data_IF_236712775560
#
_entry.id   IF_236712775560
#
_cell.length_a   1.000
_cell.length_b   1.000
_cell.length_c   1.000
_cell.angle_alpha   90.00
_cell.angle_beta   90.00
_cell.angle_gamma   90.00
#
_symmetry.space_group_name_H-M   'P 1'
#
loop_
_entity.id
_entity.type
_entity.pdbx_description
1 polymer ?
#
# COMPACT_ATOMS: atom_id res chain seq x y z
N UNK A 1 18.20 -17.25 -27.72
CA UNK A 1 19.02 -16.73 -26.32
C UNK A 1 18.00 -16.97 -24.87
N UNK A 2 18.81 -17.22 -24.17
CA UNK A 2 17.89 -17.55 -22.86
C UNK A 2 17.25 -16.09 -22.04
N UNK A 3 16.15 -15.90 -21.29
CA UNK A 3 16.15 -15.04 -20.56
C UNK A 3 16.41 -15.30 -19.13
N UNK A 4 17.00 -14.19 -18.28
CA UNK A 4 17.77 -14.34 -16.97
C UNK A 4 16.18 -14.26 -15.85
N UNK A 5 16.29 -14.81 -14.88
CA UNK A 5 14.95 -15.09 -13.80
C UNK A 5 16.36 -14.74 -12.56
N UNK A 6 15.08 -14.00 -11.98
CA UNK A 6 15.70 -13.10 -10.64
C UNK A 6 14.94 -13.57 -9.30
N UNK A 7 15.54 -14.00 -8.48
CA UNK A 7 14.93 -14.25 -7.18
C UNK A 7 15.30 -13.17 -6.10
N UNK A 8 14.44 -12.39 -5.61
CA UNK A 8 15.05 -11.47 -4.55
C UNK A 8 14.13 -11.56 -3.21
N UNK A 9 14.97 -11.44 -2.56
CA UNK A 9 14.74 -11.75 -1.30
C UNK A 9 14.63 -9.81 -0.59
N UNK A 10 13.25 -9.95 -0.33
CA UNK A 10 13.05 -8.56 -0.10
C UNK A 10 12.59 -8.54 1.55
N UNK A 11 13.72 -7.91 2.15
CA UNK A 11 12.81 -7.63 3.79
C UNK A 11 12.69 -6.32 4.43
N UNK A 12 12.00 -5.90 4.86
CA UNK A 12 11.24 -4.82 5.79
C UNK A 12 12.68 -4.64 6.72
N UNK A 13 13.09 -3.42 7.17
CA UNK A 13 13.89 -3.12 8.25
C UNK A 13 13.34 -2.88 9.63
N UNK A 14 14.13 -2.63 10.25
CA UNK A 14 13.51 -2.04 11.78
C UNK A 14 12.28 -3.27 12.57
N UNK A 15 11.83 -3.88 11.79
CA UNK A 15 11.12 -4.82 11.97
C UNK A 15 11.20 -6.25 12.37
N UNK A 16 10.49 -6.63 13.85
CA UNK A 16 11.47 -8.04 13.93
C UNK A 16 9.92 -8.88 14.63
N UNK A 17 9.40 -9.90 14.81
CA UNK A 17 10.45 -10.63 13.95
C UNK A 17 10.27 -10.25 12.47
N UNK A 18 11.22 -10.87 11.49
CA UNK A 18 11.81 -9.91 10.18
C UNK A 18 10.04 -10.11 9.23
N UNK A 19 9.15 -9.09 8.87
CA UNK A 19 8.59 -9.39 7.54
C UNK A 19 9.72 -9.57 6.05
N UNK A 20 8.87 -10.25 5.34
CA UNK A 20 9.75 -10.50 3.95
C UNK A 20 9.41 -11.14 2.93
N UNK A 21 9.37 -10.85 1.79
CA UNK A 21 9.05 -11.63 0.89
C UNK A 21 10.53 -12.36 -0.40
N UNK A 22 9.82 -13.65 -0.66
CA UNK A 22 10.67 -13.72 -2.01
C UNK A 22 10.10 -13.57 -3.44
N UNK A 23 10.28 -13.05 -4.16
CA UNK A 23 9.68 -12.35 -5.22
C UNK A 23 11.10 -12.50 -6.70
N UNK A 24 10.35 -13.25 -7.45
CA UNK A 24 10.71 -13.58 -8.65
C UNK A 24 10.70 -12.59 -9.99
N UNK A 25 11.05 -11.82 -10.77
CA UNK A 25 11.37 -11.45 -11.66
C UNK A 25 12.05 -11.63 -12.65
N UNK A 26 11.60 -11.39 -14.31
CA UNK A 26 12.76 -11.64 -15.38
C UNK A 26 13.42 -9.96 -15.19
N UNK A 27 14.73 -10.40 -15.43
CA UNK A 27 15.68 -9.83 -15.69
C UNK A 27 15.98 -8.46 -16.25
N UNK A 28 14.76 -8.80 -17.32
CA UNK A 28 14.53 -7.51 -18.61
C UNK A 28 13.40 -6.57 -17.69
N UNK A 29 12.89 -6.79 -16.32
CA UNK A 29 12.12 -5.85 -15.82
C UNK A 29 12.34 -4.28 -15.47
N UNK A 30 11.90 -3.35 -15.76
CA UNK A 30 12.63 -2.43 -15.31
C UNK A 30 12.55 -2.06 -14.01
N UNK A 31 12.87 -1.15 -13.08
CA UNK A 31 13.10 -0.97 -11.53
C UNK A 31 11.52 -0.82 -11.32
N UNK A 32 10.66 0.05 -12.32
CA UNK A 32 9.56 0.43 -11.82
C UNK A 32 8.78 -0.89 -11.87
N UNK A 33 9.04 -1.72 -12.52
CA UNK A 33 8.51 -3.14 -13.23
C UNK A 33 8.44 -4.04 -11.31
N UNK A 34 9.41 -3.91 -10.73
CA UNK A 34 10.39 -4.10 -9.85
C UNK A 34 9.09 -3.54 -8.22
N UNK A 35 9.74 -2.34 -8.01
CA UNK A 35 8.63 -1.49 -7.57
C UNK A 35 6.91 -1.86 -7.36
N UNK A 36 6.37 -2.64 -8.71
CA UNK A 36 5.25 -3.05 -8.44
C UNK A 36 5.36 -4.19 -8.02
N UNK A 37 6.03 -5.05 -8.22
CA UNK A 37 6.04 -5.95 -7.99
C UNK A 37 6.56 -6.14 -6.38
N UNK A 38 6.77 -5.38 -6.00
CA UNK A 38 6.94 -5.53 -4.17
C UNK A 38 6.15 -5.33 -3.66
N UNK A 39 5.33 -3.87 -3.96
CA UNK A 39 4.23 -2.88 -3.52
C UNK A 39 2.97 -4.30 -3.51
N UNK A 40 3.21 -4.70 -4.41
CA UNK A 40 2.06 -6.30 -4.83
C UNK A 40 1.68 -7.67 -3.51
N UNK A 41 3.24 -7.86 -4.15
CA UNK A 41 4.13 -8.79 -2.65
C UNK A 41 3.77 -8.57 -1.42
N UNK A 42 3.77 -6.99 -0.71
CA UNK A 42 4.01 -6.37 0.37
C UNK A 42 2.45 -6.25 0.54
N UNK A 43 1.82 -6.28 -0.33
CA UNK A 43 0.37 -5.74 -0.28
C UNK A 43 0.04 -3.67 0.16
N UNK A 44 0.40 -3.82 -0.61
CA UNK A 44 0.77 -1.80 -0.69
C UNK A 44 0.02 -1.37 -2.11
N UNK A 45 -0.24 -0.23 -1.60
CA UNK A 45 -1.01 0.25 -2.36
C UNK A 45 -0.48 1.38 -3.77
N UNK A 46 0.95 1.52 -3.40
CA UNK A 46 1.73 2.76 -4.26
C UNK A 46 1.02 3.45 -4.36
N UNK A 47 1.13 4.19 -3.03
CA UNK A 47 -0.29 5.68 -2.79
C UNK A 47 1.42 6.63 -2.23
N UNK A 48 2.48 6.56 -2.37
CA UNK A 48 3.66 7.50 -1.60
C UNK A 48 4.59 7.15 -2.78
N UNK A 49 5.52 8.00 -3.28
CA UNK A 49 6.71 8.08 -3.62
C UNK A 49 7.67 7.23 -3.06
N UNK A 50 8.86 6.56 -3.75
CA UNK A 50 9.77 5.55 -3.85
C UNK A 50 10.63 5.62 -4.56
N UNK A 51 12.17 5.05 -4.00
CA UNK A 51 13.24 5.20 -4.49
C UNK A 51 13.96 3.80 -4.55
N UNK A 52 15.11 3.41 -5.22
CA UNK A 52 15.51 2.50 -5.17
C UNK A 52 17.37 3.08 -5.39
N UNK A 53 17.91 2.63 -3.72
CA UNK A 53 19.28 2.97 -3.84
C UNK A 53 20.47 1.83 -4.34
N UNK A 54 20.94 1.56 -5.52
CA UNK A 54 21.88 0.72 -5.88
C UNK A 54 23.24 1.19 -6.57
N UNK A 55 24.49 0.97 -6.03
CA UNK A 55 25.62 0.87 -6.37
C UNK A 55 26.10 2.47 -5.94
N UNK A 56 25.35 3.47 -5.25
CA UNK A 56 25.43 4.61 -4.33
C UNK A 56 24.67 5.48 -5.82
N UNK A 57 23.62 5.29 -6.51
CA UNK A 57 23.03 6.00 -7.34
C UNK A 57 21.48 5.80 -7.06
N UNK A 58 20.84 6.87 -7.06
CA UNK A 58 19.20 6.94 -6.97
C UNK A 58 18.27 6.40 -7.86
N UNK A 59 17.51 6.09 -7.84
CA UNK A 59 16.24 5.49 -9.23
C UNK A 59 15.33 5.07 -8.49
N UNK A 60 14.60 5.93 -9.20
CA UNK A 60 12.90 6.95 -8.82
C UNK A 60 12.15 7.36 -9.66
N UNK A 61 10.73 7.90 -9.50
CA UNK A 61 10.04 8.35 -10.20
C UNK A 61 10.28 9.85 -10.73
N UNK A 62 10.88 9.90 -11.68
CA UNK A 62 11.92 11.46 -12.22
C UNK A 62 10.93 12.42 -12.51
N UNK A 63 9.89 12.39 -12.97
CA UNK A 63 8.86 13.18 -13.33
C UNK A 63 7.95 13.77 -12.05
N UNK A 64 8.25 13.20 -11.28
CA UNK A 64 7.55 13.52 -9.71
C UNK A 64 8.89 14.43 -8.90
N UNK A 65 9.32 14.34 -8.84
CA UNK A 65 10.91 14.93 -8.26
C UNK A 65 10.90 16.28 -8.10
N UNK A 66 10.16 16.87 -9.17
CA UNK A 66 9.81 18.72 -9.62
C UNK A 66 11.17 19.39 -9.13
N UNK A 67 12.64 19.02 -8.73
CA UNK A 67 13.18 19.79 -7.79
C UNK A 67 14.54 19.64 -8.72
N UNK A 68 14.79 18.73 -10.17
CA UNK A 68 15.77 19.11 -10.58
C UNK A 68 16.98 18.46 -9.71
N UNK A 69 16.80 17.12 -8.98
CA UNK A 69 17.56 17.08 -8.37
C UNK A 69 18.43 15.52 -9.51
N UNK A 70 19.40 16.47 -10.29
CA UNK A 70 20.37 15.41 -11.14
C UNK A 70 21.27 14.25 -10.46
N UNK A 71 20.65 13.52 -9.41
CA UNK A 71 21.16 12.62 -9.01
C UNK A 71 20.16 11.12 -8.92
N UNK A 72 18.93 11.97 -8.93
CA UNK A 72 17.83 10.96 -9.25
C UNK A 72 17.70 10.74 -10.92
N UNK A 73 17.90 9.22 -11.22
CA UNK A 73 17.72 8.28 -12.39
C UNK A 73 16.23 7.87 -12.59
N UNK A 74 16.13 7.87 -13.94
CA UNK A 74 14.32 7.72 -14.24
C UNK A 74 14.46 5.75 -13.88
N UNK A 75 13.75 5.60 -13.10
CA UNK A 75 13.58 4.07 -13.03
C UNK A 75 13.06 2.84 -14.26
N UNK A 76 12.34 3.91 -15.01
CA UNK A 76 11.92 3.16 -16.48
C UNK A 76 12.88 2.78 -17.40
N UNK A 77 13.85 3.70 -17.07
CA UNK A 77 15.28 3.66 -18.36
C UNK A 77 16.08 1.57 -17.63
N UNK A 78 16.18 2.04 -16.15
CA UNK A 78 16.74 0.57 -16.30
C UNK A 78 16.28 -0.79 -15.87
N UNK A 79 17.11 -1.76 -16.52
CA UNK A 79 16.59 -2.92 -16.36
C UNK A 79 17.60 -3.81 -15.00
N UNK A 80 16.97 -4.35 -14.12
CA UNK A 80 17.28 -5.42 -13.29
C UNK A 80 18.79 -6.12 -13.68
N UNK A 81 19.05 -6.54 -14.51
CA UNK A 81 19.83 -6.96 -14.72
C UNK A 81 21.18 -6.41 -15.14
N UNK A 82 20.93 -4.76 -15.75
CA UNK A 82 22.10 -4.47 -16.21
C UNK A 82 22.62 -3.55 -14.96
N UNK A 83 22.36 -3.25 -13.53
CA UNK A 83 22.56 -2.94 -12.43
C UNK A 83 23.18 -3.83 -11.57
N UNK A 84 22.59 -5.57 -11.53
CA UNK A 84 22.39 -6.22 -10.47
C UNK A 84 22.75 -7.52 -10.96
N UNK A 85 23.60 -8.57 -10.23
CA UNK A 85 24.04 -9.96 -10.19
C UNK A 85 23.57 -10.61 -8.96
N UNK A 86 23.95 -11.90 -9.55
CA UNK A 86 23.62 -13.08 -8.23
C UNK A 86 24.60 -12.48 -6.86
N UNK A 87 24.22 -12.33 -5.52
CA UNK A 87 24.59 -11.75 -4.54
C UNK A 87 24.54 -10.45 -4.46
N UNK A 88 24.31 -9.49 -5.21
CA UNK A 88 23.69 -8.11 -4.79
C UNK A 88 22.85 -7.94 -3.76
N UNK A 89 23.06 -6.89 -3.26
CA UNK A 89 22.13 -5.82 -2.64
C UNK A 89 22.09 -4.77 -2.84
N UNK A 90 20.82 -4.16 -2.93
CA UNK A 90 20.70 -2.46 -2.64
C UNK A 90 19.23 -2.46 -1.33
N UNK A 91 18.96 -0.83 -1.26
CA UNK A 91 18.13 -0.69 -0.81
C UNK A 91 16.49 -0.17 -1.67
N UNK A 92 15.52 -0.56 -0.92
CA UNK A 92 14.20 0.24 -2.03
C UNK A 92 13.46 0.52 -0.78
N UNK A 93 13.08 2.30 -0.62
CA UNK A 93 12.49 2.69 0.15
C UNK A 93 10.67 3.46 -0.47
N UNK A 94 9.99 3.26 0.53
CA UNK A 94 8.70 3.14 0.15
C UNK A 94 8.12 4.34 1.10
N UNK A 95 7.17 5.31 1.19
CA UNK A 95 6.98 6.49 1.63
C UNK A 95 8.06 7.45 2.87
N UNK A 96 8.28 8.05 2.07
CA UNK A 96 9.53 9.16 1.91
C UNK A 96 9.05 9.23 3.95
N UNK A 97 7.77 9.67 4.04
CA UNK A 97 7.02 10.35 5.49
C UNK A 97 6.83 9.64 6.56
N UNK A 98 6.78 8.05 6.14
CA UNK A 98 7.00 6.81 7.42
C UNK A 98 8.11 6.31 7.06
N UNK A 99 8.85 6.71 6.11
CA UNK A 99 10.15 5.61 6.21
C UNK A 99 10.35 4.47 5.88
N UNK A 100 9.75 3.60 4.91
CA UNK A 100 9.82 2.24 4.59
C UNK A 100 11.06 1.53 3.89
N UNK A 101 12.05 1.31 4.77
CA UNK A 101 13.26 0.90 3.98
C UNK A 101 12.93 -0.63 3.82
N UNK A 102 13.71 -1.31 2.43
CA UNK A 102 13.87 -2.47 2.66
C UNK A 102 15.17 -3.30 2.26
N UNK A 103 15.73 -4.11 2.57
CA UNK A 103 16.60 -4.52 2.01
C UNK A 103 16.36 -5.52 1.25
N UNK A 104 16.96 -5.47 0.10
CA UNK A 104 16.60 -6.18 -1.17
C UNK A 104 17.80 -6.77 -1.28
N UNK A 105 18.00 -8.03 -1.72
CA UNK A 105 18.93 -9.22 -2.04
C UNK A 105 18.83 -9.93 -3.39
N UNK A 106 19.58 -10.21 -4.17
CA UNK A 106 19.18 -10.82 -5.46
C UNK A 106 20.09 -12.17 -4.60
N UNK A 107 19.43 -13.30 -4.48
CA UNK A 107 19.54 -15.05 -4.06
C UNK A 107 20.06 -15.55 -5.29
N UNK A 108 19.44 -15.53 -6.52
CA UNK A 108 19.41 -16.04 -7.00
C UNK A 108 19.44 -15.50 -8.53
N UNK A 109 20.41 -15.89 -9.78
CA UNK A 109 20.39 -15.51 -11.14
C UNK A 109 20.20 -16.96 -12.21
N UNK A 110 18.97 -17.18 -12.80
CA UNK A 110 19.26 -18.64 -13.64
C UNK A 110 18.36 -18.20 -15.04
N UNK A 111 19.57 -18.63 -15.88
CA UNK A 111 19.09 -18.52 -17.57
C UNK A 111 18.36 -19.38 -17.49
N UNK A 112 16.81 -19.20 -18.54
CA UNK A 112 15.75 -19.72 -18.36
C UNK A 112 15.46 -19.89 -20.42
N UNK A 113 14.27 -20.82 -20.63
CA UNK A 113 13.98 -20.54 -22.41
C UNK A 113 13.42 -19.02 -22.92
N UNK A 114 11.96 -19.02 -21.09
CA UNK A 114 11.53 -18.00 -21.09
C UNK A 114 11.04 -17.98 -20.15
N UNK A 115 11.06 -16.25 -19.15
CA UNK A 115 11.21 -15.74 -18.44
C UNK A 115 9.83 -16.08 -17.61
N UNK A 116 9.18 -16.57 -16.49
CA UNK A 116 7.99 -16.74 -16.20
C UNK A 116 7.73 -15.39 -16.07
N UNK A 117 5.98 -14.96 -16.13
CA UNK A 117 5.66 -13.95 -15.02
C UNK A 117 6.27 -13.61 -13.77
N UNK A 118 6.25 -12.58 -13.26
CA UNK A 118 6.37 -12.23 -11.55
C UNK A 118 5.53 -13.03 -10.68
N UNK A 119 6.40 -13.05 -9.88
CA UNK A 119 5.82 -13.89 -8.54
C UNK A 119 6.44 -13.74 -7.45
N UNK A 120 5.38 -13.77 -6.95
CA UNK A 120 5.64 -13.99 -4.77
C UNK A 120 6.13 -15.67 -4.63
N UNK A 121 6.95 -15.93 -4.62
CA UNK A 121 6.91 -17.54 -4.06
C UNK A 121 7.38 -17.67 -2.92
N UNK A 122 7.89 -17.21 -1.64
CA UNK A 122 8.22 -17.22 -0.13
C UNK A 122 7.29 -15.97 0.67
N UNK A 123 7.29 -16.04 1.63
CA UNK A 123 7.28 -14.95 2.26
C UNK A 123 6.81 -15.42 3.93
N UNK A 124 6.83 -14.21 4.77
CA UNK A 124 6.03 -14.49 6.55
C UNK A 124 5.96 -13.23 6.84
N UNK A 125 4.54 -13.13 7.50
CA UNK A 125 4.02 -11.91 8.14
C UNK A 125 2.89 -11.40 7.07
N UNK A 126 1.88 -10.93 7.99
CA UNK A 126 1.47 -9.43 6.98
C UNK A 126 2.04 -8.47 6.92
N UNK A 127 2.61 -7.51 5.79
CA UNK A 127 2.96 -6.15 6.01
C UNK A 127 2.44 -5.28 7.00
N UNK A 128 2.84 -4.17 7.18
CA UNK A 128 2.38 -2.49 8.38
C UNK A 128 1.20 -2.26 7.18
N UNK A 129 -0.15 -1.80 7.75
CA UNK A 129 -0.59 -1.49 6.74
C UNK A 129 -0.22 0.10 6.26
N UNK A 130 -0.71 0.96 5.24
CA UNK A 130 -0.62 1.95 4.46
C UNK A 130 -0.95 2.80 5.70
N UNK A 131 -0.32 3.87 6.02
CA UNK A 131 -0.46 5.31 6.64
C UNK A 131 -0.38 4.88 8.38
N UNK A 132 0.35 3.73 8.66
CA UNK A 132 0.37 3.25 10.41
C UNK A 132 1.20 4.22 10.78
N UNK A 133 2.69 5.17 10.47
CA UNK A 133 3.56 6.02 11.00
C UNK A 133 4.49 5.26 11.42
N UNK A 134 4.91 4.61 10.14
CA UNK A 134 6.15 4.00 9.81
C UNK A 134 6.52 3.13 10.69
N UNK A 135 7.57 2.44 11.07
CA UNK A 135 8.43 1.42 12.00
C UNK A 135 7.86 1.45 13.44
N UNK A 136 7.81 2.94 14.20
CA UNK A 136 7.17 2.80 15.66
C UNK A 136 5.91 3.16 15.72
N UNK A 137 4.76 3.81 14.25
CA UNK A 137 3.96 3.46 14.51
C UNK A 137 3.27 2.09 14.35
N UNK A 138 3.84 1.35 13.58
CA UNK A 138 3.24 0.01 13.85
C UNK A 138 3.73 -0.77 14.60
N UNK A 139 4.25 -0.82 15.44
CA UNK A 139 5.55 -1.12 16.85
C UNK A 139 3.85 -0.40 17.79
N UNK A 140 3.52 0.46 17.44
CA UNK A 140 2.34 0.37 18.67
C UNK A 140 1.43 0.25 17.98
N UNK A 141 1.03 0.21 17.20
CA UNK A 141 -0.27 -0.43 16.90
C UNK A 141 -0.36 -2.20 17.57
N UNK A 142 1.47 -2.90 17.10
CA UNK A 142 0.88 -4.64 17.48
C UNK A 142 0.96 -4.32 19.29
N UNK A 143 1.33 -3.18 19.74
CA UNK A 143 1.35 -3.63 21.50
C UNK A 143 0.03 -3.20 21.40
N UNK A 144 -0.96 -2.03 21.25
CA UNK A 144 -2.39 -1.98 20.80
C UNK A 144 -3.23 -2.84 20.63
N UNK A 145 -2.88 -3.89 20.02
CA UNK A 145 -3.76 -4.96 19.47
C UNK A 145 -3.51 -6.08 20.52
N UNK A 146 -2.34 -5.60 20.69
CA UNK A 146 -2.06 -7.25 22.09
C UNK A 146 -2.27 -7.22 22.95
N UNK A 147 -2.85 -5.65 23.76
CA UNK A 147 -2.94 -6.07 25.06
C UNK A 147 -4.33 -4.76 24.67
N UNK A 148 -5.97 -5.81 25.60
CA UNK A 148 -7.13 -5.29 25.60
C UNK A 148 -6.82 -3.79 26.86
N UNK A 149 -6.33 -3.69 27.45
CA UNK A 149 -5.87 -2.65 28.19
C UNK A 149 -5.43 -1.31 27.89
N UNK A 150 -4.65 -1.47 26.70
CA UNK A 150 -3.82 -0.41 26.79
C UNK A 150 -4.95 0.95 26.08
N UNK A 151 -4.47 1.75 26.16
CA UNK A 151 -5.65 3.25 26.17
C UNK A 151 -5.83 2.93 24.69
N UNK A 152 -5.33 3.00 23.65
CA UNK A 152 -5.35 3.08 22.11
C UNK A 152 -6.04 1.84 21.45
N UNK A 153 -6.17 0.50 22.43
CA UNK A 153 -7.06 -0.58 22.05
C UNK A 153 -7.85 -0.60 21.00
N UNK A 154 -8.96 0.47 21.41
CA UNK A 154 -10.42 0.47 21.20
C UNK A 154 -10.36 1.24 19.61
N UNK A 155 -9.61 2.33 19.80
CA UNK A 155 -8.79 2.76 18.30
C UNK A 155 -8.07 1.87 17.38
N UNK A 156 -7.23 1.67 17.78
CA UNK A 156 -6.11 0.59 16.93
C UNK A 156 -7.23 -0.99 16.37
N UNK A 157 -7.73 -1.17 17.19
CA UNK A 157 -8.71 -2.21 16.35
C UNK A 157 -9.55 -2.01 15.37
N UNK A 158 -10.11 -0.65 15.89
CA UNK A 158 -11.15 -0.43 14.95
C UNK A 158 -10.66 0.25 13.24
N UNK A 159 -9.32 0.94 13.31
CA UNK A 159 -8.87 1.29 12.46
C UNK A 159 -8.25 0.94 11.64
N UNK A 160 -6.93 -0.49 12.34
CA UNK A 160 -6.40 -1.54 11.43
C UNK A 160 -7.57 -2.46 10.65
N UNK A 161 -8.82 -2.69 10.94
CA UNK A 161 -9.79 -3.56 10.75
C UNK A 161 -9.44 -4.83 11.03
N UNK A 162 -9.44 -5.42 9.67
CA UNK A 162 -9.12 -7.30 9.72
C UNK A 162 -7.63 -7.52 10.16
N UNK A 163 -6.49 -6.51 10.38
CA UNK A 163 -5.15 -6.70 10.11
C UNK A 163 -4.76 -7.81 11.29
N UNK A 164 -4.06 -8.69 10.39
CA UNK A 164 -3.66 -10.13 11.35
C UNK A 164 -1.84 -10.17 11.45
N UNK A 165 -0.97 -9.15 11.99
CA UNK A 165 0.54 -9.46 11.99
C UNK A 165 1.46 -10.60 11.62
N UNK A 166 0.64 -11.73 11.62
CA UNK A 166 1.13 -12.93 11.20
C UNK A 166 0.58 -13.67 10.09
N UNK A 167 -0.26 -12.94 9.84
CA UNK A 167 -0.79 -14.10 8.65
C UNK A 167 -0.41 -13.12 7.31
N UNK A 168 0.31 -14.54 6.30
CA UNK A 168 0.86 -14.55 4.99
C UNK A 168 -0.15 -16.11 4.28
N UNK A 169 -0.69 -15.43 3.49
CA UNK A 169 -1.27 -16.79 2.56
C UNK A 169 -0.71 -16.95 1.35
N UNK A 170 0.17 -18.09 1.21
CA UNK A 170 0.72 -18.10 -0.49
C UNK A 170 0.13 -19.25 -0.86
N UNK A 171 -0.66 -19.10 -2.21
CA UNK A 171 -1.03 -20.10 -2.69
C UNK A 171 0.26 -21.50 -3.37
N UNK A 172 0.03 -22.39 -3.53
CA UNK A 172 1.02 -23.67 -3.43
C UNK A 172 1.86 -23.37 -4.50
N UNK A 173 1.33 -22.35 -6.21
CA UNK A 173 1.59 -22.31 -6.99
C UNK A 173 2.76 -21.03 -6.81
N UNK A 174 2.80 -20.24 -5.93
CA UNK A 174 2.91 -18.97 -5.18
C UNK A 174 2.12 -17.92 -5.99
N UNK A 175 2.01 -16.74 -5.65
CA UNK A 175 1.00 -15.06 -5.76
C UNK A 175 1.41 -15.10 -6.96
N UNK A 176 0.83 -14.99 -8.26
CA UNK A 176 1.13 -14.16 -9.75
C UNK A 176 1.06 -12.92 -9.14
N UNK A 177 1.99 -11.96 -9.83
CA UNK A 177 1.86 -10.48 -9.49
C UNK A 177 1.11 -9.68 -10.53
N UNK A 178 1.20 -10.49 -11.55
CA UNK A 178 1.02 -9.54 -13.35
C UNK A 178 -0.44 -8.51 -13.10
N UNK A 179 -1.71 -9.53 -12.75
CA UNK A 179 -3.03 -8.53 -12.65
C UNK A 179 -2.65 -7.23 -11.72
N UNK A 180 -2.82 -7.70 -10.56
CA UNK A 180 -2.35 -6.02 -9.38
C UNK A 180 -1.44 -5.27 -9.79
N UNK A 181 -0.36 -5.68 -10.59
CA UNK A 181 0.51 -5.31 -11.21
C UNK A 181 -0.01 -4.22 -12.17
N UNK A 182 -0.66 -4.81 -13.06
CA UNK A 182 -0.58 -3.85 -14.43
C UNK A 182 -2.55 -3.42 -14.03
N UNK A 183 -3.15 -3.27 -12.46
CA UNK A 183 -3.73 -2.69 -11.67
C UNK A 183 -3.40 -1.60 -11.15
N UNK A 184 -2.12 -1.55 -10.70
CA UNK A 184 -1.10 -0.55 -9.85
C UNK A 184 -0.57 0.34 -10.91
N UNK A 185 -0.27 -0.30 -11.96
CA UNK A 185 0.81 0.71 -13.02
C UNK A 185 -0.21 1.72 -13.85
N UNK A 186 -1.44 1.11 -13.91
CA UNK A 186 -2.22 2.06 -14.37
C UNK A 186 -3.22 2.95 -13.87
N UNK A 187 -3.20 2.97 -12.28
CA UNK A 187 -3.93 3.82 -11.47
C UNK A 187 -2.41 4.91 -11.54
N UNK A 188 -0.98 4.09 -11.30
CA UNK A 188 -0.05 5.07 -11.21
C UNK A 188 0.27 6.57 -12.78
N UNK A 189 -0.26 5.56 -14.18
CA UNK A 189 0.06 6.49 -15.21
C UNK A 189 -1.10 7.27 -15.65
N UNK A 190 -2.09 7.32 -14.78
CA UNK A 190 -3.13 8.30 -14.75
C UNK A 190 -4.02 8.01 -15.93
N UNK A 191 -3.88 6.84 -16.34
CA UNK A 191 -4.75 5.95 -17.58
C UNK A 191 -6.20 6.47 -16.28
N UNK A 192 -7.17 7.34 -17.31
CA UNK A 192 -8.56 7.53 -17.06
C UNK A 192 -9.13 6.16 -17.68
N UNK A 193 -8.86 5.40 -16.76
CA UNK A 193 -10.31 4.50 -16.50
C UNK A 193 -11.26 5.61 -16.25
N UNK A 194 -12.25 5.77 -16.85
CA UNK A 194 -13.88 6.03 -16.35
C UNK A 194 -14.03 5.47 -15.46
N UNK A 195 -13.13 5.45 -13.87
CA UNK A 195 -14.36 5.77 -12.71
C UNK A 195 -15.16 6.60 -13.07
N UNK A 196 -16.22 6.34 -13.20
CA UNK A 196 -17.41 6.76 -13.08
C UNK A 196 -17.70 7.57 -11.59
N UNK A 197 -17.35 8.54 -11.91
CA UNK A 197 -17.00 9.47 -11.05
C UNK A 197 -18.40 10.09 -10.71
N UNK A 198 -19.40 10.29 -11.83
CA UNK A 198 -20.96 10.29 -11.33
C UNK A 198 -21.74 9.41 -10.64
N UNK A 199 -21.03 8.78 -9.70
CA UNK A 199 -21.51 8.55 -8.05
C UNK A 199 -21.05 9.75 -6.75
N UNK A 200 -21.14 11.29 -7.40
CA UNK A 200 -22.07 11.64 -6.55
C UNK A 200 -21.03 12.51 -5.51
N UNK A 201 -20.14 13.13 -5.93
CA UNK A 201 -19.88 14.69 -5.28
C UNK A 201 -19.70 15.69 -6.39
N UNK A 202 -20.41 17.10 -6.22
CA UNK A 202 -20.49 17.74 -6.64
C UNK A 202 -19.79 18.99 -6.22
N UNK A 203 -18.70 18.95 -6.72
CA UNK A 203 -18.15 19.97 -6.19
C UNK A 203 -18.34 22.05 -6.65
N UNK A 204 -18.13 22.59 -6.01
CA UNK A 204 -18.78 24.07 -6.67
C UNK A 204 -16.85 24.38 -7.86
N UNK A 205 -17.46 24.68 -8.79
CA UNK A 205 -16.64 25.15 -10.25
C UNK A 205 -15.77 26.15 -9.82
N UNK A 206 -15.62 26.75 -8.43
CA UNK A 206 -14.56 27.96 -8.31
C UNK A 206 -13.42 26.99 -7.28
N UNK A 207 -14.23 25.79 -6.95
CA UNK A 207 -12.76 24.72 -6.30
C UNK A 207 -12.16 24.47 -6.84
N UNK A 208 -12.59 23.66 -8.44
CA UNK A 208 -12.44 23.22 -9.66
C UNK A 208 -11.23 23.90 -10.00
N UNK A 209 -11.47 25.38 -10.26
CA UNK A 209 -10.80 26.01 -11.29
C UNK A 209 -9.34 26.30 -10.05
N UNK A 210 -9.77 26.53 -8.64
CA UNK A 210 -8.92 26.83 -7.45
C UNK A 210 -7.98 26.08 -7.73
N UNK A 211 -8.10 24.51 -7.91
CA UNK A 211 -7.57 23.23 -8.10
C UNK A 211 -6.22 23.47 -8.76
N UNK A 212 -7.38 23.60 -10.00
CA UNK A 212 -6.57 23.66 -11.43
C UNK A 212 -5.33 24.65 -11.74
N UNK A 213 -5.88 25.69 -11.05
CA UNK A 213 -4.66 26.92 -10.87
C UNK A 213 -3.27 26.84 -9.74
N UNK A 214 -3.33 25.35 -9.31
CA UNK A 214 -2.06 25.34 -8.49
C UNK A 214 -1.34 24.70 -9.43
N UNK A 215 -0.18 24.66 -8.95
CA UNK A 215 1.06 24.12 -9.73
C UNK A 215 1.15 23.09 -9.15
N UNK A 216 1.85 22.02 -9.88
CA UNK A 216 1.68 20.46 -10.24
C UNK A 216 1.93 19.50 -8.95
N UNK A 217 3.01 20.40 -7.93
CA UNK A 217 3.38 20.19 -6.96
C UNK A 217 2.58 20.53 -5.38
N UNK A 218 1.72 21.63 -5.85
CA UNK A 218 0.82 22.09 -5.04
C UNK A 218 0.00 21.08 -4.94
N UNK A 219 -0.56 21.26 -6.36
CA UNK A 219 -1.67 20.22 -6.70
C UNK A 219 -1.65 18.17 -5.98
N UNK A 220 -0.19 17.97 -6.08
CA UNK A 220 -0.06 16.64 -5.23
C UNK A 220 -0.30 16.64 -3.74
N UNK A 221 0.24 17.71 -3.33
CA UNK A 221 0.29 18.20 -1.99
C UNK A 221 -0.94 18.02 -1.31
N UNK A 222 -1.82 19.11 -1.77
CA UNK A 222 -3.49 18.91 -2.05
C UNK A 222 -3.57 17.45 -1.83
N UNK A 223 -4.09 17.03 -2.61
CA UNK A 223 -4.11 15.23 -3.23
C UNK A 223 -3.99 14.15 -2.00
N UNK A 224 -2.49 14.71 -1.45
CA UNK A 224 -2.03 14.36 -0.47
C UNK A 224 -2.63 14.42 1.57
N UNK A 225 -3.09 15.61 1.18
CA UNK A 225 -3.79 16.50 2.57
C UNK A 225 -5.11 15.71 2.38
N UNK A 226 -6.11 15.61 1.19
CA UNK A 226 -7.22 15.59 0.52
C UNK A 226 -7.29 13.81 1.33
N UNK A 227 -6.60 12.81 0.79
CA UNK A 227 -6.83 12.27 1.28
C UNK A 227 -6.31 12.07 2.39
N UNK A 228 -5.27 12.10 3.45
CA UNK A 228 -5.53 12.09 4.71
C UNK A 228 -6.72 12.58 5.35
N UNK A 229 -6.73 13.57 4.49
CA UNK A 229 -7.63 14.48 5.62
C UNK A 229 -9.31 13.38 5.76
N UNK A 230 -9.98 12.98 4.30
CA UNK A 230 -10.92 12.34 3.84
C UNK A 230 -10.91 11.10 4.45
N UNK A 231 -9.72 10.31 4.83
CA UNK A 231 -9.14 9.35 5.98
C UNK A 231 -10.23 9.66 7.15
N UNK A 232 -9.60 10.52 7.87
CA UNK A 232 -10.13 10.76 8.90
C UNK A 232 -11.46 11.23 9.06
N UNK A 233 -11.91 11.91 8.31
CA UNK A 233 -13.50 12.56 8.08
C UNK A 233 -14.40 11.49 7.42
N UNK A 234 -14.01 10.10 6.93
CA UNK A 234 -14.69 9.30 6.79
C UNK A 234 -15.12 8.32 8.10
N UNK A 235 -14.13 8.34 8.99
CA UNK A 235 -13.92 7.21 9.97
C UNK A 235 -14.76 8.69 11.43
N UNK A 236 -15.06 9.52 11.05
CA UNK A 236 -15.94 10.42 11.69
C UNK A 236 -17.51 10.08 11.39
N UNK A 237 -17.68 10.29 10.41
CA UNK A 237 -19.00 9.95 9.45
C UNK A 237 -19.50 8.75 9.67
N UNK A 238 -18.36 7.55 9.49
CA UNK A 238 -19.29 5.66 10.22
C UNK A 238 -19.41 6.00 11.72
N UNK A 239 -18.52 6.48 12.64
CA UNK A 239 -18.79 6.70 13.86
C UNK A 239 -20.46 6.49 14.08
N UNK A 240 -20.75 8.32 13.52
CA UNK A 240 -21.87 8.82 13.68
C UNK A 240 -23.07 7.85 13.43
N UNK A 241 -22.89 7.54 11.75
CA UNK A 241 -23.70 7.03 11.23
C UNK A 241 -23.79 5.29 11.84
N UNK A 242 -22.78 4.75 12.27
CA UNK A 242 -22.68 3.36 13.60
C UNK A 242 -23.71 3.76 15.05
N UNK A 243 -23.24 4.89 15.20
CA UNK A 243 -24.34 5.39 16.72
C UNK A 243 -25.95 5.78 16.19
N UNK A 244 -26.41 6.16 14.77
CA UNK A 244 -27.60 6.54 14.65
C UNK A 244 -28.22 4.98 14.15
N UNK A 245 -27.78 4.24 13.45
CA UNK A 245 -27.86 2.79 13.37
C UNK A 245 -28.30 2.01 15.21
N UNK A 246 -27.41 1.93 15.91
CA UNK A 246 -27.64 1.53 16.93
C UNK A 246 -29.12 1.86 17.57
N UNK A 247 -28.79 3.19 17.78
CA UNK A 247 -29.87 4.00 18.17
C UNK A 247 -31.52 3.53 17.67
N UNK A 248 -31.16 3.50 16.24
CA UNK A 248 -32.74 2.95 16.00
C UNK A 248 -33.03 1.50 16.19
N UNK A 249 -32.07 0.54 16.05
CA UNK A 249 -32.20 -0.62 16.22
C UNK A 249 -32.84 -0.94 17.56
N UNK A 250 -32.05 -0.13 19.15
CA UNK A 250 -32.79 -0.14 19.92
C UNK A 250 -34.15 0.34 20.32
N UNK A 251 -34.31 1.33 19.73
CA UNK A 251 -35.69 1.91 19.48
C UNK A 251 -36.73 0.84 19.43
N UNK A 252 -36.48 0.39 18.14
CA UNK A 252 -37.38 -0.44 17.61
C UNK A 252 -37.16 -1.72 18.31
N UNK A 253 -36.26 -2.12 19.37
CA UNK A 253 -37.05 -3.15 20.33
C UNK A 253 -37.28 -2.67 21.26
N UNK A 254 -36.98 -1.16 21.61
CA UNK A 254 -38.48 -0.86 22.66
C UNK A 254 -40.07 -0.70 21.83
N UNK A 255 -39.77 -0.32 20.93
CA UNK A 255 -41.11 -0.38 20.64
C UNK A 255 -42.14 -1.91 20.58
N UNK A 256 -41.01 -2.69 19.84
CA UNK A 256 -41.40 -4.28 19.58
C UNK A 256 -42.41 -4.66 20.89
N UNK A 257 -41.27 -4.54 22.24
CA UNK A 257 -41.52 -4.99 23.67
C UNK A 257 -42.62 -4.29 23.54
N UNK A 258 -43.40 -2.83 23.58
CA UNK A 258 -44.14 -2.26 24.14
C UNK A 258 -45.42 -2.63 23.71
N UNK A 259 -45.35 -3.37 22.10
CA UNK A 259 -46.41 -3.35 21.00
C UNK A 259 -46.90 -5.37 22.07
N UNK A 260 -46.08 -6.07 22.53
CA UNK A 260 -46.09 -7.47 22.96
C UNK A 260 -47.05 -7.03 24.15
N UNK A 261 -45.77 -6.58 25.33
CA UNK A 261 -46.66 -5.72 26.48
C UNK A 261 -48.11 -5.60 26.54
N UNK A 262 -48.86 -4.65 25.60
CA UNK A 262 -50.10 -4.40 24.95
C UNK A 262 -51.06 -5.47 24.62
N UNK A 263 -50.61 -6.21 23.76
CA UNK A 263 -51.47 -7.70 23.23
C UNK A 263 -51.34 -8.57 24.52
N UNK A 264 -50.68 -8.91 25.34
CA UNK A 264 -51.10 -9.83 26.58
C UNK A 264 -51.32 -9.27 27.74
N UNK A 265 -52.10 -8.05 27.45
CA UNK A 265 -52.90 -7.24 28.42
C UNK A 265 -54.25 -7.22 28.07
N UNK A 266 -54.94 -7.49 26.98
CA UNK A 266 -56.16 -7.71 25.92
C UNK A 266 -56.56 -9.07 26.27
#
# INVERSE_FOLDING_TARGET
>A
MGQTLYELDVRLQAIEPAIWRTVEVPGTSSLEDVHFAIQVAMGWTNSHLHQFTIGGRFYGMADVDGSGDLELEDEREYRLQDLVQSGSSFLYEYDFGDGWEHDVRVTKVTTVAKAPRPRCIAGARACPPEDCGGPSGYQNLLEALRDPKHEEHDSMVMWSDDFEPERFDLPKSGLDLREDMADLKALAEGDEHDVDVAAGIDLPELLVDAVLALEPVQRASLGALIGASLATELVEVRQVAGQLVTAMKERDKKKSARTHRKRARS
#
